data_IF_683856291026
#
_entry.id   IF_683856291026
#
_cell.length_a   1.000
_cell.length_b   1.000
_cell.length_c   1.000
_cell.angle_alpha   90.00
_cell.angle_beta   90.00
_cell.angle_gamma   90.00
#
_symmetry.space_group_name_H-M   'P 1'
#
loop_
_entity.id
_entity.type
_entity.pdbx_description
1 polymer ?
#
# COMPACT_ATOMS: atom_id res chain seq x y z
N UNK A 1 -25.46 7.14 -5.55
CA UNK A 1 -23.47 6.60 -5.53
C UNK A 1 -23.04 7.58 -5.48
N UNK A 2 -21.99 8.14 -6.15
CA UNK A 2 -21.41 8.95 -5.89
C UNK A 2 -21.43 9.85 -4.51
N UNK A 3 -22.24 10.59 -4.47
CA UNK A 3 -22.56 11.42 -3.02
C UNK A 3 -22.32 10.38 -1.86
N UNK A 4 -22.66 9.57 -1.55
CA UNK A 4 -21.82 7.92 -0.54
C UNK A 4 -20.67 8.35 -0.54
N UNK A 5 -19.90 7.76 -1.87
CA UNK A 5 -18.53 7.62 -1.92
C UNK A 5 -17.89 9.46 -1.30
N UNK A 6 -18.10 10.35 -1.73
CA UNK A 6 -17.76 11.82 -1.76
C UNK A 6 -18.08 11.73 0.06
N UNK A 7 -19.28 11.48 0.86
CA UNK A 7 -19.23 11.24 2.04
C UNK A 7 -18.06 10.79 2.83
N UNK A 8 -17.64 9.21 2.42
CA UNK A 8 -16.42 8.47 2.70
C UNK A 8 -15.07 9.05 2.52
N UNK A 9 -14.67 10.11 1.65
CA UNK A 9 -13.77 10.35 0.69
C UNK A 9 -13.76 11.92 2.36
N UNK A 10 -14.59 11.94 2.84
CA UNK A 10 -14.85 13.75 3.32
C UNK A 10 -14.29 14.85 2.54
N UNK A 11 -15.31 14.50 0.77
CA UNK A 11 -14.80 15.58 -0.14
C UNK A 11 -16.23 16.31 -0.86
N UNK A 12 -16.67 17.10 -0.57
CA UNK A 12 -17.86 17.43 -2.16
C UNK A 12 -17.31 17.83 -3.31
N UNK A 13 -17.08 17.25 -4.59
CA UNK A 13 -16.61 17.55 -5.73
C UNK A 13 -17.85 18.84 -6.19
N UNK A 14 -16.94 19.70 -6.48
CA UNK A 14 -17.47 21.15 -7.21
C UNK A 14 -17.54 21.09 -8.55
N UNK A 15 -16.95 19.81 -9.22
CA UNK A 15 -17.07 19.22 -10.64
C UNK A 15 -17.30 17.45 -10.34
N UNK A 16 -18.51 17.32 -9.85
CA UNK A 16 -18.84 15.71 -10.24
C UNK A 16 -18.23 15.21 -10.70
N UNK A 17 -18.13 15.22 -12.52
CA UNK A 17 -17.84 14.75 -13.43
C UNK A 17 -16.35 14.03 -13.22
N UNK A 18 -15.57 14.88 -12.86
CA UNK A 18 -14.20 14.10 -12.44
C UNK A 18 -14.21 13.21 -11.56
N UNK A 19 -15.41 13.04 -10.59
CA UNK A 19 -15.06 11.53 -9.74
C UNK A 19 -15.57 10.45 -10.79
N UNK A 20 -16.79 11.28 -11.37
CA UNK A 20 -17.49 10.61 -12.39
C UNK A 20 -16.38 9.20 -13.58
N UNK A 21 -15.71 10.33 -13.54
CA UNK A 21 -14.84 9.63 -15.28
C UNK A 21 -13.53 9.07 -14.08
N UNK A 22 -12.67 9.39 -12.84
CA UNK A 22 -12.28 8.45 -12.20
C UNK A 22 -12.86 7.11 -11.71
N UNK A 23 -14.56 6.95 -11.75
CA UNK A 23 -14.78 5.52 -11.32
C UNK A 23 -15.30 4.74 -12.34
N UNK A 24 -14.57 5.56 -13.76
CA UNK A 24 -15.51 4.72 -15.30
C UNK A 24 -14.32 4.34 -15.75
N UNK A 25 -13.84 2.61 -15.70
CA UNK A 25 -12.91 2.17 -16.13
C UNK A 25 -13.16 1.66 -18.10
N UNK A 26 -11.83 1.28 -18.14
CA UNK A 26 -12.37 1.63 -19.61
C UNK A 26 -12.92 0.70 -20.69
N UNK A 27 -12.98 -0.88 -19.66
CA UNK A 27 -14.16 -1.68 -20.41
C UNK A 27 -15.89 -0.88 -20.52
N UNK A 28 -15.94 -0.14 -19.58
CA UNK A 28 -17.08 0.42 -19.47
C UNK A 28 -17.57 1.74 -20.36
N UNK A 29 -16.49 1.98 -21.22
CA UNK A 29 -16.14 3.18 -22.02
C UNK A 29 -16.65 2.65 -23.28
N UNK A 30 -15.75 1.29 -23.67
CA UNK A 30 -15.72 0.89 -24.82
C UNK A 30 -17.09 -0.02 -25.12
N UNK A 31 -17.89 -0.30 -23.74
CA UNK A 31 -19.39 -0.78 -24.08
C UNK A 31 -20.13 0.28 -24.20
N UNK A 32 -19.90 1.21 -24.04
CA UNK A 32 -20.88 2.88 -24.50
C UNK A 32 -21.47 3.03 -25.84
N UNK A 33 -22.37 3.24 -26.22
CA UNK A 33 -23.04 3.45 -27.32
C UNK A 33 -22.84 5.07 -27.63
N UNK A 34 -22.59 6.03 -26.39
CA UNK A 34 -21.86 6.98 -26.64
C UNK A 34 -20.30 7.63 -26.22
N UNK A 35 -19.22 8.10 -26.85
CA UNK A 35 -18.39 8.55 -26.04
C UNK A 35 -18.44 8.72 -24.64
N UNK A 36 -17.53 8.09 -23.72
CA UNK A 36 -17.55 8.65 -22.52
C UNK A 36 -16.33 8.30 -22.51
N UNK A 37 -15.86 9.57 -21.15
CA UNK A 37 -14.36 9.02 -20.69
C UNK A 37 -13.65 8.39 -19.71
N UNK A 38 -12.90 7.63 -19.72
CA UNK A 38 -12.33 6.71 -18.91
C UNK A 38 -11.08 7.02 -17.85
N UNK A 39 -10.79 6.38 -16.75
CA UNK A 39 -9.75 6.65 -15.44
C UNK A 39 -8.52 6.43 -16.12
N UNK A 40 -7.87 6.21 -17.03
CA UNK A 40 -6.45 6.27 -17.32
C UNK A 40 -5.92 7.32 -17.60
N UNK A 41 -6.11 8.07 -17.76
CA UNK A 41 -5.13 9.70 -17.84
C UNK A 41 -5.46 10.42 -16.37
N UNK A 42 -6.75 10.01 -15.53
CA UNK A 42 -6.54 10.63 -14.04
C UNK A 42 -5.63 9.90 -12.92
N UNK A 43 -5.51 8.65 -13.58
CA UNK A 43 -4.72 7.38 -13.02
C UNK A 43 -3.19 7.63 -12.84
N UNK A 44 -2.71 8.37 -14.44
CA UNK A 44 -1.46 8.92 -15.19
C UNK A 44 -0.94 9.97 -13.56
N UNK A 45 -1.94 10.69 -14.11
CA UNK A 45 -1.95 12.30 -13.04
C UNK A 45 -2.06 11.33 -11.60
N UNK A 46 -2.81 10.92 -10.74
CA UNK A 46 -3.05 10.54 -9.50
C UNK A 46 -1.65 9.87 -9.07
N UNK A 47 -0.89 8.85 -9.91
CA UNK A 47 0.27 8.59 -9.97
C UNK A 47 1.08 9.51 -9.53
N UNK A 48 1.12 10.79 -10.00
CA UNK A 48 2.37 11.95 -10.09
C UNK A 48 1.85 12.37 -8.73
N UNK A 49 0.58 12.52 -8.14
CA UNK A 49 0.36 13.48 -7.29
C UNK A 49 0.41 12.59 -6.19
N UNK A 50 0.46 11.02 -6.00
CA UNK A 50 0.19 10.28 -4.66
C UNK A 50 2.00 9.68 -4.58
N UNK A 51 2.63 9.67 -5.44
CA UNK A 51 4.24 10.09 -5.32
C UNK A 51 4.68 11.61 -4.75
N UNK A 52 4.39 12.53 -5.22
CA UNK A 52 5.05 13.78 -4.46
C UNK A 52 4.41 13.91 -3.04
N UNK A 53 3.29 13.80 -2.94
CA UNK A 53 2.11 13.42 -1.21
C UNK A 53 3.45 12.47 -0.43
N UNK A 54 3.68 11.43 -0.94
CA UNK A 54 4.19 10.66 -0.30
C UNK A 54 5.84 11.03 -0.11
N UNK A 55 5.98 11.44 -1.20
CA UNK A 55 7.96 11.54 -1.21
C UNK A 55 7.94 13.00 0.44
N UNK A 56 7.15 13.87 -0.13
CA UNK A 56 7.39 14.91 1.10
C UNK A 56 7.16 14.52 2.46
N UNK A 57 5.93 13.74 2.45
CA UNK A 57 5.82 13.00 4.08
C UNK A 57 7.05 12.49 4.22
N UNK A 58 7.66 11.64 3.59
CA UNK A 58 8.95 10.40 4.01
C UNK A 58 10.21 11.70 4.84
N UNK A 59 10.08 12.92 3.27
CA UNK A 59 11.21 13.30 3.53
C UNK A 59 11.43 14.45 4.97
N UNK A 60 10.36 14.55 5.41
CA UNK A 60 10.14 15.15 6.53
C UNK A 60 9.56 14.21 8.01
N UNK A 61 9.27 13.39 7.77
CA UNK A 61 9.01 12.08 8.89
C UNK A 61 10.65 11.54 8.98
N UNK A 62 10.89 11.36 8.26
CA UNK A 62 12.16 10.72 8.31
C UNK A 62 13.62 11.33 7.74
N UNK A 63 13.57 12.47 8.67
CA UNK A 63 14.97 13.60 7.90
C UNK A 63 16.09 12.67 8.04
N UNK A 64 16.55 12.06 9.20
CA UNK A 64 17.91 10.99 9.11
C UNK A 64 17.77 10.06 8.41
N UNK A 65 17.10 9.89 7.58
CA UNK A 65 17.35 8.42 6.18
C UNK A 65 17.77 9.08 5.38
N UNK A 66 18.83 8.12 4.80
CA UNK A 66 19.53 8.39 3.37
C UNK A 66 18.26 8.50 2.31
N UNK A 67 18.51 8.52 1.10
CA UNK A 67 17.99 8.65 -0.12
C UNK A 67 17.12 7.47 -0.37
N UNK A 68 18.04 6.71 -0.51
CA UNK A 68 17.85 4.65 -0.85
C UNK A 68 16.26 4.41 0.16
N UNK A 69 16.47 4.31 1.25
CA UNK A 69 15.40 4.13 2.22
C UNK A 69 14.33 4.52 1.73
N UNK A 70 14.12 6.12 1.79
CA UNK A 70 13.50 7.10 1.52
C UNK A 70 12.23 6.48 0.17
N UNK A 71 13.10 6.17 -0.77
CA UNK A 71 13.08 5.35 -1.67
C UNK A 71 12.06 3.85 -2.12
N UNK A 72 13.10 3.17 -1.22
CA UNK A 72 12.17 1.95 -0.23
C UNK A 72 11.05 1.96 0.52
N UNK A 73 10.89 2.87 1.02
CA UNK A 73 9.98 2.84 1.80
C UNK A 73 8.57 3.30 1.26
N UNK A 74 8.54 4.49 0.42
CA UNK A 74 7.73 4.96 -0.93
C UNK A 74 7.18 4.12 -1.86
N UNK A 75 8.57 3.44 -2.53
CA UNK A 75 7.65 2.00 -3.93
C UNK A 75 6.31 1.01 -2.79
N UNK A 76 7.17 0.92 -1.72
CA UNK A 76 5.78 -0.26 -0.47
C UNK A 76 4.69 0.68 0.04
N UNK A 77 4.98 1.69 -0.13
CA UNK A 77 3.69 2.32 -0.11
C UNK A 77 2.77 3.01 -0.54
N UNK A 78 3.21 3.29 -2.13
CA UNK A 78 1.98 3.11 -2.85
C UNK A 78 2.01 2.28 -4.23
N UNK A 79 2.70 0.54 -3.83
CA UNK A 79 2.74 -0.32 -4.77
C UNK A 79 1.03 -1.01 -4.66
N UNK A 80 0.59 -1.32 -5.88
CA UNK A 80 -0.52 -1.79 -6.53
C UNK A 80 -1.18 -2.92 -5.46
N UNK A 81 -0.56 -3.69 -4.31
CA UNK A 81 -1.00 -4.02 -3.19
C UNK A 81 -1.51 -2.99 -1.87
N UNK A 82 -0.77 -1.89 -1.82
CA UNK A 82 -0.73 -0.91 -0.65
C UNK A 82 -2.24 -0.43 -1.06
N UNK A 83 -2.40 0.31 -2.35
CA UNK A 83 -3.35 1.05 -3.02
C UNK A 83 -4.54 0.18 -2.79
N UNK A 84 -4.82 -1.29 -3.11
CA UNK A 84 -5.70 -1.92 -3.17
C UNK A 84 -6.39 -1.86 -1.93
N UNK A 85 -5.77 -1.85 -0.99
CA UNK A 85 -5.49 -2.23 0.32
C UNK A 85 -6.40 -0.77 1.27
N UNK A 86 -6.10 0.25 0.62
CA UNK A 86 -6.75 1.85 1.14
C UNK A 86 -7.88 1.63 -0.03
N UNK A 87 -8.01 1.73 -1.35
CA UNK A 87 -9.27 1.58 -1.86
C UNK A 87 -10.64 0.54 -0.92
N UNK A 88 -10.56 -0.50 -0.57
CA UNK A 88 -11.00 -1.62 0.25
C UNK A 88 -11.38 -0.42 1.65
N UNK A 89 -10.75 -0.09 2.04
CA UNK A 89 -10.82 0.64 3.52
C UNK A 89 -12.29 1.64 3.44
N UNK A 90 -11.85 2.32 1.94
CA UNK A 90 -13.16 2.90 1.44
C UNK A 90 -14.35 2.52 0.59
N UNK A 91 -14.46 1.07 0.44
CA UNK A 91 -15.06 0.61 -0.15
C UNK A 91 -15.43 0.29 -1.85
N UNK A 92 -13.78 1.29 -2.46
CA UNK A 92 -14.17 1.68 -3.83
C UNK A 92 -14.45 0.85 -4.88
N UNK A 93 -14.36 -0.37 -5.03
CA UNK A 93 -14.87 -1.26 -5.95
C UNK A 93 -16.28 -1.36 -5.97
N UNK A 94 -17.29 -1.18 -5.10
CA UNK A 94 -18.42 -0.97 -5.45
C UNK A 94 -19.17 0.42 -6.08
N UNK A 95 -18.21 1.30 -6.36
CA UNK A 95 -18.26 2.49 -6.84
C UNK A 95 -18.19 2.78 -8.37
N UNK A 96 -17.35 1.31 -8.70
CA UNK A 96 -16.72 1.57 -10.25
C UNK A 96 -18.27 1.11 -11.40
N UNK A 97 -17.70 1.77 -12.32
CA UNK A 97 -18.42 1.58 -13.82
C UNK A 97 -17.75 0.71 -14.60
N UNK A 98 -18.30 -0.59 -14.56
CA UNK A 98 -17.44 -1.53 -15.57
C UNK A 98 -18.02 -2.10 -16.58
N UNK A 99 -18.01 -2.25 -17.42
CA UNK A 99 -18.09 -3.61 -18.83
C UNK A 99 -18.55 -4.41 -18.59
N UNK A 100 -19.74 -5.33 -18.83
CA UNK A 100 -20.58 -6.25 -18.50
C UNK A 100 -19.40 -7.83 -18.46
N UNK A 101 -18.35 -7.42 -19.21
CA UNK A 101 -16.89 -8.49 -19.29
C UNK A 101 -16.60 -8.27 -18.27
N UNK A 102 -15.85 -7.11 -17.79
CA UNK A 102 -15.20 -6.74 -16.97
C UNK A 102 -15.81 -7.24 -15.41
N UNK A 103 -17.22 -6.74 -14.97
CA UNK A 103 -18.17 -7.36 -14.16
C UNK A 103 -17.82 -9.06 -13.72
N UNK A 104 -18.04 -9.71 -14.73
CA UNK A 104 -18.53 -10.90 -14.43
C UNK A 104 -16.95 -11.70 -14.43
N UNK A 105 -15.68 -10.80 -14.72
CA UNK A 105 -14.34 -11.40 -14.28
C UNK A 105 -14.07 -10.81 -12.88
N UNK A 106 -14.85 -10.39 -12.56
CA UNK A 106 -14.57 -9.78 -10.83
C UNK A 106 -13.70 -8.54 -10.55
N UNK A 107 -13.75 -8.01 -11.69
CA UNK A 107 -13.09 -7.09 -12.05
C UNK A 107 -13.04 -5.50 -10.70
N UNK A 108 -14.38 -5.80 -9.73
CA UNK A 108 -14.48 -4.66 -8.38
C UNK A 108 -14.07 -5.21 -7.47
N UNK A 109 -13.05 -6.37 -7.30
CA UNK A 109 -12.38 -7.12 -6.80
C UNK A 109 -10.77 -7.19 -6.92
N UNK A 110 -10.37 -6.89 -8.02
CA UNK A 110 -9.21 -7.32 -8.91
C UNK A 110 -8.15 -6.19 -8.46
N UNK A 111 -7.25 -6.58 -7.67
CA UNK A 111 -5.93 -5.44 -7.35
C UNK A 111 -5.98 -4.62 -8.02
N UNK A 112 -5.39 -4.35 -9.93
CA UNK A 112 -4.96 -3.59 -10.50
C UNK A 112 -6.26 -2.47 -10.94
N UNK A 113 -7.06 -3.07 -11.40
CA UNK A 113 -8.87 -2.09 -11.78
C UNK A 113 -8.72 -1.03 -10.64
N UNK A 114 -8.78 -1.73 -9.03
CA UNK A 114 -9.35 -1.40 -7.90
C UNK A 114 -8.31 0.09 -7.73
N UNK A 115 -6.80 -0.49 -7.66
CA UNK A 115 -5.92 0.59 -7.42
C UNK A 115 -6.12 1.62 -8.56
N UNK A 116 -5.60 1.75 -9.44
CA UNK A 116 -5.90 2.08 -10.90
C UNK A 116 -7.16 3.39 -10.60
N UNK A 117 -8.28 3.23 -10.13
CA UNK A 117 -9.20 3.81 -9.48
C UNK A 117 -9.29 4.61 -8.30
N UNK A 118 -7.83 4.14 -7.62
CA UNK A 118 -7.90 4.65 -6.45
C UNK A 118 -7.00 6.05 -6.92
N UNK A 119 -5.80 5.92 -7.77
CA UNK A 119 -5.24 7.14 -8.04
C UNK A 119 -5.69 7.69 -9.13
N UNK A 120 -7.02 7.36 -9.70
CA UNK A 120 -7.76 8.21 -10.73
C UNK A 120 -8.55 9.07 -9.97
N UNK A 121 -9.07 8.67 -8.13
CA UNK A 121 -9.68 9.63 -8.04
C UNK A 121 -8.93 10.39 -6.84
N UNK A 122 -7.73 10.45 -6.61
CA UNK A 122 -6.37 11.09 -6.33
C UNK A 122 -5.64 12.13 -7.27
N UNK A 123 -6.56 12.00 -8.57
CA UNK A 123 -6.30 13.35 -9.65
C UNK A 123 -7.75 14.08 -9.30
N UNK A 124 -8.43 13.52 -9.48
CA UNK A 124 -9.71 13.86 -9.50
C UNK A 124 -9.84 15.15 -8.05
N UNK A 125 -9.44 14.38 -7.04
CA UNK A 125 -9.37 15.73 -5.73
C UNK A 125 -8.42 16.72 -6.38
N UNK A 126 -7.11 16.31 -6.61
CA UNK A 126 -6.53 17.28 -7.16
C UNK A 126 -6.99 18.74 -8.10
N UNK A 127 -7.40 17.74 -9.16
CA UNK A 127 -8.26 19.19 -10.66
C UNK A 127 -9.07 19.86 -9.84
N UNK A 128 -10.01 19.51 -8.91
CA UNK A 128 -11.27 19.99 -8.37
C UNK A 128 -11.12 21.23 -6.97
N UNK A 129 -10.03 20.20 -6.04
CA UNK A 129 -9.85 21.39 -4.82
C UNK A 129 -8.10 21.51 -4.72
N UNK A 130 -7.10 21.04 -5.26
CA UNK A 130 -6.01 21.21 -5.47
C UNK A 130 -4.78 20.23 -3.99
N UNK A 131 -3.56 19.99 -4.40
CA UNK A 131 -2.63 19.86 -3.90
C UNK A 131 -3.19 19.72 -2.19
N UNK A 132 -3.64 20.45 -1.88
CA UNK A 132 -4.01 20.36 -0.01
C UNK A 132 -5.06 19.58 0.10
N UNK A 133 -6.08 19.53 -0.64
CA UNK A 133 -7.67 18.69 -0.79
C UNK A 133 -6.70 16.75 -0.81
N UNK A 134 -6.01 16.45 -2.37
CA UNK A 134 -5.42 15.71 -2.30
C UNK A 134 -4.58 14.76 -1.04
N UNK A 135 -3.71 15.90 -0.87
CA UNK A 135 -2.63 15.71 0.66
C UNK A 135 -3.88 15.12 2.11
N UNK A 136 -4.83 16.10 1.90
CA UNK A 136 -5.49 15.47 3.41
C UNK A 136 -6.23 14.10 3.08
N UNK A 137 -6.52 13.98 1.94
CA UNK A 137 -6.67 12.24 1.46
C UNK A 137 -6.10 10.79 1.63
N UNK A 138 -4.71 11.39 0.64
CA UNK A 138 -3.92 10.71 1.00
C UNK A 138 -3.49 10.39 2.49
N UNK A 139 -2.88 11.65 3.11
CA UNK A 139 -1.65 11.20 4.19
C UNK A 139 -2.85 10.09 5.52
N UNK A 140 -3.64 9.73 5.46
CA UNK A 140 -4.63 9.48 6.62
C UNK A 140 -3.60 7.85 6.01
N UNK A 141 -4.07 7.15 4.97
CA UNK A 141 -3.93 5.81 4.49
C UNK A 141 -2.09 5.53 4.42
N UNK A 142 -1.66 6.60 4.08
CA UNK A 142 0.32 6.75 4.31
C UNK A 142 0.38 6.52 6.31
N UNK A 143 -0.07 7.39 6.68
CA UNK A 143 0.56 7.17 7.88
C UNK A 143 0.02 6.87 8.96
N UNK A 144 -1.72 6.68 8.85
CA UNK A 144 -2.35 5.61 9.71
C UNK A 144 -2.41 4.07 9.73
N UNK A 145 -2.02 4.02 8.58
CA UNK A 145 -2.30 2.47 7.46
C UNK A 145 -1.47 1.63 8.33
N UNK A 146 -1.87 -0.04 8.45
CA UNK A 146 -1.03 -0.99 8.96
C UNK A 146 -0.05 -1.82 7.93
N UNK A 147 0.40 -0.61 6.95
CA UNK A 147 1.40 -0.75 6.01
C UNK A 147 2.49 -0.41 5.60
N UNK A 148 2.83 0.46 6.90
CA UNK A 148 4.23 0.84 6.85
C UNK A 148 4.63 -0.68 7.93
N UNK A 149 4.65 -1.97 7.35
CA UNK A 149 5.31 -3.15 7.50
C UNK A 149 6.61 -2.64 7.49
N UNK A 150 7.17 -1.53 8.26
CA UNK A 150 8.80 -1.53 8.62
C UNK A 150 9.40 -2.63 7.91
N UNK A 151 10.23 -2.79 7.07
CA UNK A 151 11.24 -3.74 6.59
C UNK A 151 11.93 -4.34 7.36
N UNK A 152 11.54 -4.68 8.84
CA UNK A 152 12.26 -4.90 9.50
C UNK A 152 13.54 -5.73 9.49
N UNK A 153 13.48 -6.87 8.36
CA UNK A 153 14.07 -8.05 7.38
C UNK A 153 14.89 -6.99 7.24
N UNK A 154 15.20 -6.20 6.45
CA UNK A 154 16.08 -5.32 5.20
C UNK A 154 16.95 -4.75 6.52
N UNK A 155 16.01 -3.95 7.66
CA UNK A 155 16.99 -2.85 8.88
C UNK A 155 17.36 -3.49 9.36
N UNK A 156 17.00 -4.85 9.77
CA UNK A 156 18.44 -5.93 10.45
C UNK A 156 19.41 -6.58 9.97
N UNK A 157 19.16 -6.39 8.43
CA UNK A 157 20.45 -7.06 7.58
C UNK A 157 21.42 -5.66 7.59
N UNK A 158 20.50 -4.38 6.99
CA UNK A 158 21.93 -3.41 7.39
C UNK A 158 22.66 -3.25 8.83
N UNK A 159 21.94 -3.65 9.81
CA UNK A 159 22.87 -3.56 10.82
C UNK A 159 23.51 -4.61 11.25
N UNK A 160 22.95 -5.84 10.93
CA UNK A 160 24.16 -6.86 10.79
C UNK A 160 25.12 -6.80 9.82
N UNK A 161 25.18 -6.42 8.69
CA UNK A 161 26.02 -6.19 7.37
C UNK A 161 27.19 -5.11 8.00
N UNK A 162 27.00 -4.08 9.04
CA UNK A 162 27.72 -3.00 9.20
C UNK A 162 29.00 -3.85 10.28
N UNK A 163 28.72 -5.32 10.66
CA UNK A 163 30.00 -6.51 11.24
C UNK A 163 30.40 -7.40 10.54
N UNK A 164 31.09 -7.26 9.68
CA UNK A 164 31.48 -8.35 8.61
C UNK A 164 31.82 -9.95 8.84
N UNK A 165 31.88 -9.96 10.03
CA UNK A 165 32.10 -11.63 10.67
C UNK A 165 30.56 -11.97 10.67
N UNK A 166 29.25 -11.03 10.87
CA UNK A 166 27.97 -11.54 11.26
C UNK A 166 27.90 -11.74 10.09
N UNK A 167 26.81 -13.49 10.48
CA UNK A 167 25.57 -13.65 9.32
C UNK A 167 24.89 -13.74 9.79
N UNK A 168 23.34 -13.14 8.97
CA UNK A 168 22.22 -13.06 9.40
C UNK A 168 21.46 -14.47 8.47
N UNK A 169 20.65 -14.92 9.10
CA UNK A 169 19.90 -16.37 8.96
C UNK A 169 18.33 -16.43 9.33
N UNK A 170 17.66 -16.76 8.34
CA UNK A 170 16.19 -17.26 8.50
C UNK A 170 15.96 -18.86 8.79
N UNK A 171 15.60 -19.29 9.61
CA UNK A 171 15.13 -20.66 9.49
C UNK A 171 13.98 -20.91 9.90
N UNK A 172 13.04 -21.57 9.09
CA UNK A 172 11.46 -22.01 9.64
C UNK A 172 11.65 -23.25 10.18
N UNK A 173 10.89 -22.92 11.63
CA UNK A 173 11.49 -23.73 12.72
C UNK A 173 10.20 -24.77 12.85
N UNK A 174 9.26 -24.28 12.17
CA UNK A 174 7.63 -24.82 12.24
C UNK A 174 6.51 -24.53 11.02
N UNK A 175 6.22 -25.02 10.35
CA UNK A 175 5.07 -25.02 9.58
C UNK A 175 3.85 -26.16 9.68
N UNK A 176 2.86 -25.38 10.21
CA UNK A 176 2.16 -26.00 10.03
C UNK A 176 0.32 -25.48 9.86
N UNK A 177 -0.79 -26.24 10.24
CA UNK A 177 -2.43 -25.99 8.80
C UNK A 177 -2.53 -26.25 8.00
N UNK A 178 -3.76 -26.34 7.41
CA UNK A 178 -4.23 -26.44 6.05
C UNK A 178 -3.55 -25.71 5.24
N UNK A 179 -3.56 -25.83 3.78
CA UNK A 179 -3.10 -25.22 2.92
C UNK A 179 -3.71 -23.37 2.41
N UNK A 180 -5.03 -23.37 3.22
CA UNK A 180 -5.81 -22.71 3.14
C UNK A 180 -5.33 -21.23 4.60
N UNK A 181 -4.80 -21.94 5.47
CA UNK A 181 -4.68 -21.31 6.83
C UNK A 181 -3.55 -21.79 7.40
N UNK A 182 -2.11 -22.00 6.57
CA UNK A 182 -0.97 -22.26 6.95
C UNK A 182 -0.22 -21.01 7.78
N UNK A 183 0.32 -21.79 9.09
CA UNK A 183 1.28 -21.06 10.47
C UNK A 183 2.49 -21.27 10.26
N UNK A 184 3.39 -20.10 9.93
CA UNK A 184 4.67 -20.72 9.95
C UNK A 184 5.43 -19.95 11.48
N UNK A 185 6.37 -20.49 11.95
CA UNK A 185 6.87 -20.14 12.92
C UNK A 185 9.03 -19.79 12.21
N UNK A 186 9.04 -18.62 12.43
CA UNK A 186 10.25 -18.69 11.55
C UNK A 186 12.03 -17.99 12.65
N UNK A 187 13.06 -18.59 13.20
CA UNK A 187 14.10 -18.24 13.93
C UNK A 187 14.99 -17.30 13.02
N UNK A 188 15.69 -16.11 13.57
CA UNK A 188 16.25 -15.09 13.26
C UNK A 188 17.72 -15.44 14.06
N UNK A 189 18.87 -16.21 13.10
CA UNK A 189 19.88 -15.98 13.78
C UNK A 189 20.95 -15.20 13.40
N UNK A 190 22.01 -14.92 14.21
CA UNK A 190 23.44 -14.11 13.79
C UNK A 190 24.03 -15.40 14.34
N UNK A 191 25.47 -15.80 12.98
CA UNK A 191 25.96 -16.79 13.14
C UNK A 191 25.08 -18.25 13.31
N UNK A 192 25.33 -19.14 14.57
CA UNK A 192 24.91 -20.10 14.39
C UNK A 192 23.84 -19.82 15.90
N UNK A 193 23.69 -18.55 16.26
CA UNK A 193 23.36 -18.31 17.94
C UNK A 193 21.64 -17.57 17.00
N UNK A 194 20.21 -18.27 17.51
CA UNK A 194 19.15 -17.95 17.66
C UNK A 194 18.75 -16.51 18.36
N UNK A 195 18.50 -15.47 17.91
CA UNK A 195 18.48 -14.60 18.56
C UNK A 195 17.15 -14.14 19.09
N UNK A 196 16.05 -14.48 18.04
CA UNK A 196 15.04 -13.98 17.77
C UNK A 196 13.95 -14.57 16.92
N UNK A 197 12.44 -15.06 17.31
CA UNK A 197 11.33 -15.69 16.49
C UNK A 197 9.91 -14.79 16.40
N UNK A 198 9.66 -15.32 15.01
CA UNK A 198 8.42 -14.55 14.66
C UNK A 198 7.68 -16.01 14.09
N UNK A 199 5.62 -15.16 14.17
CA UNK A 199 5.04 -16.08 13.90
C UNK A 199 4.46 -15.63 12.52
N UNK A 200 3.72 -16.31 11.57
CA UNK A 200 2.77 -15.56 10.66
C UNK A 200 1.71 -16.56 9.78
N UNK A 201 0.78 -15.92 8.89
CA UNK A 201 0.55 -16.64 8.36
C UNK A 201 1.05 -17.12 6.59
N UNK A 202 2.39 -16.53 6.84
CA UNK A 202 3.04 -16.30 5.44
C UNK A 202 4.77 -16.50 6.09
N UNK A 203 5.67 -17.61 5.51
CA UNK A 203 7.10 -17.30 5.96
C UNK A 203 7.99 -15.80 5.58
N UNK A 204 7.02 -14.80 4.54
CA UNK A 204 7.36 -13.45 4.69
C UNK A 204 6.88 -12.99 6.06
N UNK A 205 5.76 -13.23 6.31
CA UNK A 205 5.19 -12.02 7.39
C UNK A 205 6.46 -12.94 8.97
N UNK A 206 5.84 -13.95 9.00
CA UNK A 206 7.09 -14.76 9.84
C UNK A 206 8.79 -14.53 10.33
N UNK A 207 9.03 -13.65 8.91
CA UNK A 207 10.67 -13.28 8.96
C UNK A 207 10.58 -11.81 9.35
N UNK A 208 9.61 -11.03 8.98
CA UNK A 208 9.16 -9.92 9.01
C UNK A 208 9.07 -9.81 10.94
N UNK A 209 8.19 -10.39 11.69
CA UNK A 209 7.94 -10.63 12.51
C UNK A 209 9.25 -11.11 13.52
N UNK A 210 9.95 -11.79 13.05
CA UNK A 210 11.46 -12.05 13.93
C UNK A 210 12.34 -11.04 13.47
N UNK A 211 12.52 -10.52 12.56
CA UNK A 211 13.24 -9.55 12.61
C UNK A 211 13.14 -8.40 13.52
N UNK A 212 11.58 -7.56 13.34
CA UNK A 212 11.40 -7.08 14.82
C UNK A 212 11.18 -7.21 16.09
N UNK A 213 11.32 -8.35 16.10
CA UNK A 213 11.81 -8.98 17.86
C UNK A 213 13.39 -8.92 17.52
N UNK A 214 14.10 -9.12 16.55
CA UNK A 214 15.30 -8.94 17.26
C UNK A 214 16.12 -7.80 16.87
N UNK A 215 15.41 -6.64 16.22
CA UNK A 215 15.30 -5.25 16.45
C UNK A 215 15.83 -4.80 17.65
N UNK A 216 14.34 -5.54 18.74
CA UNK A 216 13.60 -4.67 20.43
C UNK A 216 15.00 -5.30 20.55
N UNK A 217 15.26 -6.31 20.57
CA UNK A 217 16.06 -6.82 21.42
C UNK A 217 17.35 -6.53 21.30
N UNK A 218 18.19 -5.79 20.14
CA UNK A 218 19.22 -4.61 19.86
C UNK A 218 19.05 -3.58 20.50
N UNK A 219 17.70 -3.39 20.83
CA UNK A 219 17.63 -1.93 21.15
C UNK A 219 17.18 -0.44 20.14
N UNK A 220 16.80 -1.04 18.90
CA UNK A 220 16.64 -0.57 17.71
C UNK A 220 15.91 0.68 17.56
N UNK A 221 14.79 -0.62 18.18
CA UNK A 221 13.00 -0.02 18.26
C UNK A 221 12.73 -0.26 19.62
N UNK A 222 12.02 0.85 19.91
CA UNK A 222 11.23 0.35 21.45
C UNK A 222 9.93 -0.47 21.51
N UNK A 223 9.42 -1.06 22.39
CA UNK A 223 8.22 -1.31 22.59
C UNK A 223 7.39 -0.17 22.76
N UNK A 224 5.84 -0.54 22.03
CA UNK A 224 5.09 0.69 22.36
C UNK A 224 3.93 -0.07 23.30
#
# INVERSE_FOLDING_TARGET
>A
MSHQLETIIGYKFKNPQLLETALTHTSYANESRIPVQHNERLEFLGDSVLQIVSADYLFHAYADRPEGDLTRIRSSLVSEGALFQFAQEINLGEYLRLGRGEERCGGRTRPSVVSDAFEAVIAALYLDGGMDVARNFILPFITEGKHAEADYKTRLQEIVQQNPEEKLSYVVEQESGPDHDKHFVVAVRFNSDKVARGEGRSKKMAEQHAAREALKLLGVIKEK
#
